data_IF_337157037631
#
_entry.id   IF_337157037631
#
_cell.length_a   1.000
_cell.length_b   1.000
_cell.length_c   1.000
_cell.angle_alpha   90.00
_cell.angle_beta   90.00
_cell.angle_gamma   90.00
#
_symmetry.space_group_name_H-M   'P 1'
#
loop_
_entity.id
_entity.type
_entity.pdbx_description
1 polymer ?
#
# COMPACT_ATOMS: atom_id res chain seq x y z
N UNK A 1 -59.98 10.09 26.03
CA UNK A 1 -59.55 8.39 25.64
C UNK A 1 -59.41 8.06 24.42
N UNK A 2 -57.52 8.71 24.63
CA UNK A 2 -56.88 8.29 23.28
C UNK A 2 -56.38 6.84 23.15
N UNK A 3 -57.22 6.24 21.95
CA UNK A 3 -57.33 4.73 21.27
C UNK A 3 -56.19 4.68 20.77
N UNK A 4 -55.01 4.21 21.66
CA UNK A 4 -53.71 3.60 21.10
C UNK A 4 -53.88 2.80 19.84
N UNK A 5 -53.68 2.59 18.74
CA UNK A 5 -53.79 2.53 17.66
C UNK A 5 -53.01 0.97 18.06
N UNK A 6 -53.54 -0.12 17.37
CA UNK A 6 -52.56 -1.81 17.34
C UNK A 6 -51.65 -1.31 16.51
N UNK A 7 -50.47 -2.27 16.84
CA UNK A 7 -49.46 -1.93 15.94
C UNK A 7 -49.61 -2.76 14.49
N UNK A 8 -49.59 -1.83 13.33
CA UNK A 8 -49.61 -2.20 12.29
C UNK A 8 -48.45 -3.65 11.92
N UNK A 9 -49.81 -4.61 11.32
CA UNK A 9 -48.76 -6.14 11.29
C UNK A 9 -48.43 -5.37 9.73
N UNK A 10 -46.92 -5.37 9.93
CA UNK A 10 -46.29 -5.06 8.37
C UNK A 10 -46.68 -6.57 7.44
N UNK A 11 -47.93 -5.64 6.36
CA UNK A 11 -47.68 -6.72 5.30
C UNK A 11 -46.71 -8.00 4.82
N UNK A 12 -47.35 -8.99 4.39
CA UNK A 12 -45.85 -9.85 4.18
C UNK A 12 -45.67 -9.60 2.56
N UNK A 13 -46.30 -8.76 1.90
CA UNK A 13 -46.19 -8.67 1.00
C UNK A 13 -45.43 -7.28 0.32
N UNK A 14 -45.31 -6.74 1.78
CA UNK A 14 -44.47 -5.13 2.06
C UNK A 14 -43.21 -5.51 2.18
N UNK A 15 -42.80 -6.75 2.89
CA UNK A 15 -41.23 -7.69 2.93
C UNK A 15 -40.63 -8.29 2.17
N UNK A 16 -41.80 -8.39 1.06
CA UNK A 16 -41.29 -9.06 -0.23
C UNK A 16 -41.09 -8.47 -1.66
N UNK A 17 -41.61 -7.33 -1.49
CA UNK A 17 -41.21 -6.40 -2.53
C UNK A 17 -39.61 -5.21 -1.87
N UNK A 18 -39.53 -4.91 -0.45
CA UNK A 18 -38.27 -4.58 -0.43
C UNK A 18 -37.17 -5.92 -0.49
N UNK A 19 -37.46 -6.79 -0.55
CA UNK A 19 -35.93 -7.98 -0.64
C UNK A 19 -35.03 -7.40 -1.08
N UNK A 20 -33.84 -8.32 -0.87
CA UNK A 20 -32.34 -7.72 -1.45
C UNK A 20 -32.62 -8.91 -2.77
N UNK A 21 -31.83 -8.27 -3.56
CA UNK A 21 -31.61 -9.67 -4.67
C UNK A 21 -30.69 -11.23 -4.04
N UNK A 22 -30.77 -12.01 -4.50
CA UNK A 22 -29.64 -12.96 -3.80
C UNK A 22 -28.41 -12.73 -3.97
N UNK A 23 -27.86 -11.89 -5.37
CA UNK A 23 -26.42 -11.54 -5.32
C UNK A 23 -25.83 -10.34 -4.44
N UNK A 24 -26.90 -9.34 -4.02
CA UNK A 24 -26.35 -9.01 -3.24
C UNK A 24 -26.16 -9.32 -1.48
N UNK A 25 -26.88 -10.57 -1.40
CA UNK A 25 -26.70 -11.23 0.10
C UNK A 25 -25.64 -12.03 0.08
N UNK A 26 -24.64 -12.50 -1.13
CA UNK A 26 -23.80 -13.16 -1.44
C UNK A 26 -22.35 -12.06 -1.63
N UNK A 27 -22.80 -10.55 -2.10
CA UNK A 27 -22.10 -9.59 -2.03
C UNK A 27 -21.89 -9.06 -0.46
N UNK A 28 -22.88 -9.12 -0.02
CA UNK A 28 -22.54 -9.14 1.55
C UNK A 28 -22.12 -9.86 2.64
N UNK A 29 -21.65 -11.04 1.78
CA UNK A 29 -21.26 -12.45 2.92
C UNK A 29 -22.66 -13.02 3.43
N UNK A 30 -23.64 -12.26 3.34
CA UNK A 30 -24.82 -13.37 4.13
C UNK A 30 -25.64 -14.86 3.89
N UNK A 31 -25.45 -14.84 2.29
CA UNK A 31 -25.49 -16.16 1.96
C UNK A 31 -24.49 -16.41 1.14
N UNK A 32 -23.88 -17.99 1.12
CA UNK A 32 -23.11 -18.53 0.43
C UNK A 32 -23.01 -18.35 -1.12
N UNK A 33 -22.45 -18.59 -1.68
CA UNK A 33 -21.69 -18.89 -2.89
C UNK A 33 -22.59 -19.70 -3.98
N UNK A 34 -24.01 -19.29 -4.78
CA UNK A 34 -25.23 -19.75 -4.80
C UNK A 34 -24.55 -21.18 -5.51
N UNK A 35 -23.66 -20.95 -6.53
CA UNK A 35 -22.84 -22.19 -6.79
C UNK A 35 -22.55 -23.93 -6.55
N UNK A 36 -22.22 -23.77 -4.89
CA UNK A 36 -22.23 -24.79 -4.20
C UNK A 36 -23.34 -25.18 -3.36
N UNK A 37 -23.30 -26.50 -3.82
CA UNK A 37 -24.09 -26.93 -2.81
C UNK A 37 -24.41 -27.11 -1.12
N UNK A 38 -25.59 -26.36 -0.74
CA UNK A 38 -25.46 -26.00 0.77
C UNK A 38 -24.30 -26.98 1.58
N UNK A 39 -24.82 -28.38 1.29
CA UNK A 39 -23.91 -29.13 2.17
C UNK A 39 -22.17 -29.28 3.12
N UNK A 40 -21.71 -29.15 1.10
CA UNK A 40 -20.69 -28.60 1.23
C UNK A 40 -19.90 -27.30 1.87
N UNK A 41 -20.92 -26.18 1.66
CA UNK A 41 -20.22 -25.11 1.74
C UNK A 41 -19.57 -24.52 3.33
N UNK A 42 -19.74 -25.37 4.16
CA UNK A 42 -18.85 -25.44 5.51
C UNK A 42 -17.61 -25.91 5.02
N UNK A 43 -17.85 -26.93 4.60
CA UNK A 43 -16.08 -27.74 4.12
C UNK A 43 -15.31 -27.12 3.06
N UNK A 44 -15.69 -26.34 2.04
CA UNK A 44 -15.19 -25.17 1.55
C UNK A 44 -14.58 -24.17 1.97
N UNK A 45 -15.46 -23.36 3.00
CA UNK A 45 -14.87 -22.31 3.84
C UNK A 45 -13.73 -22.87 4.93
N UNK A 46 -13.82 -23.77 6.04
CA UNK A 46 -12.75 -24.11 6.47
C UNK A 46 -11.51 -24.94 5.50
N UNK A 47 -11.44 -25.43 4.29
CA UNK A 47 -10.45 -25.80 3.76
C UNK A 47 -9.65 -24.47 3.11
N UNK A 48 -10.52 -23.25 2.76
CA UNK A 48 -9.92 -22.12 1.86
C UNK A 48 -9.59 -21.04 3.15
N UNK A 49 -9.91 -21.75 4.96
CA UNK A 49 -9.16 -21.14 5.69
C UNK A 49 -7.93 -21.53 6.06
N UNK A 50 -8.02 -23.00 6.24
CA UNK A 50 -6.46 -23.68 6.44
C UNK A 50 -5.57 -23.23 5.55
N UNK A 51 -5.63 -23.32 3.89
CA UNK A 51 -5.00 -22.55 2.79
C UNK A 51 -4.56 -21.12 3.00
N UNK A 52 -5.36 -20.82 3.86
CA UNK A 52 -4.84 -18.98 3.97
C UNK A 52 -3.96 -19.13 5.68
N UNK A 53 -4.16 -19.84 6.13
CA UNK A 53 -3.23 -19.86 7.45
C UNK A 53 -2.21 -20.77 7.07
N UNK A 54 -2.25 -22.04 6.41
CA UNK A 54 -0.67 -22.32 5.98
C UNK A 54 0.28 -21.39 5.06
N UNK A 55 -0.20 -20.59 4.28
CA UNK A 55 0.34 -19.42 3.24
C UNK A 55 0.53 -18.30 4.12
N UNK A 56 -0.07 -18.30 5.00
CA UNK A 56 0.16 -17.04 6.66
C UNK A 56 1.25 -17.33 6.98
N UNK A 57 1.36 -18.60 7.67
CA UNK A 57 2.09 -19.14 8.58
C UNK A 57 3.95 -19.23 8.10
N UNK A 58 3.89 -19.68 6.49
CA UNK A 58 4.75 -19.81 5.75
C UNK A 58 5.62 -18.23 5.75
N UNK A 59 4.44 -17.24 5.38
CA UNK A 59 4.93 -15.87 5.21
C UNK A 59 5.82 -15.21 6.16
N UNK A 60 4.99 -15.11 7.33
CA UNK A 60 5.23 -15.27 8.59
C UNK A 60 6.85 -15.75 8.92
N UNK A 61 6.94 -17.20 9.05
CA UNK A 61 8.59 -17.77 8.85
C UNK A 61 9.43 -17.15 7.93
N UNK A 62 9.30 -16.49 7.09
CA UNK A 62 10.18 -15.82 6.00
C UNK A 62 10.28 -14.65 5.59
N UNK A 63 9.19 -14.26 6.98
CA UNK A 63 9.31 -12.47 7.00
C UNK A 63 10.69 -11.71 6.68
N UNK A 64 11.17 -10.90 5.98
CA UNK A 64 11.93 -10.04 5.99
C UNK A 64 12.40 -9.02 6.81
N UNK A 65 13.31 -8.92 7.54
CA UNK A 65 13.92 -7.65 8.96
C UNK A 65 13.87 -6.79 8.23
N UNK A 66 13.94 -5.42 9.08
CA UNK A 66 13.59 -4.51 8.60
C UNK A 66 14.98 -3.17 8.11
N UNK A 67 16.29 -4.35 8.71
CA UNK A 67 17.41 -3.63 7.80
C UNK A 67 17.76 -4.26 6.54
N UNK A 68 16.89 -5.48 6.21
CA UNK A 68 17.02 -6.08 4.57
C UNK A 68 16.22 -5.06 3.96
N UNK A 69 15.37 -4.70 3.96
CA UNK A 69 14.11 -4.02 3.33
C UNK A 69 14.34 -2.81 3.73
N UNK A 70 15.72 -1.75 4.09
CA UNK A 70 16.21 -0.61 3.87
C UNK A 70 17.36 -1.14 3.01
N UNK A 71 18.27 -1.86 2.99
CA UNK A 71 19.19 -1.91 2.15
C UNK A 71 18.99 -2.99 0.69
N UNK A 72 17.61 -3.07 0.92
CA UNK A 72 16.75 -3.12 -0.79
C UNK A 72 15.97 -1.94 -0.83
N UNK A 73 16.26 -0.19 -0.29
CA UNK A 73 15.90 0.51 -0.49
C UNK A 73 14.12 0.52 -0.42
N UNK A 74 13.76 -0.56 -0.06
CA UNK A 74 12.35 -0.41 0.06
C UNK A 74 11.91 0.65 1.43
N UNK A 75 12.21 0.33 2.60
CA UNK A 75 11.93 1.17 3.54
C UNK A 75 13.43 2.20 3.52
N UNK A 76 12.72 3.53 4.10
CA UNK A 76 13.93 4.86 4.20
C UNK A 76 14.36 4.36 5.66
N UNK A 77 15.42 4.41 5.95
CA UNK A 77 16.72 4.42 7.15
C UNK A 77 16.04 5.54 7.81
N UNK A 78 14.59 5.65 8.12
CA UNK A 78 14.60 7.16 9.36
C UNK A 78 14.12 6.58 10.59
N UNK A 79 14.60 7.64 11.43
CA UNK A 79 14.42 7.73 12.90
C UNK A 79 12.93 8.48 13.17
N UNK A 80 12.73 8.84 12.10
CA UNK A 80 10.83 9.61 12.37
C UNK A 80 9.84 9.18 12.25
N UNK A 81 9.02 9.16 12.41
CA UNK A 81 7.75 8.68 12.79
C UNK A 81 7.01 8.28 11.79
N UNK A 82 6.22 7.37 10.97
CA UNK A 82 5.68 7.16 10.17
C UNK A 82 4.83 7.55 9.32
N UNK A 83 4.50 8.45 9.65
CA UNK A 83 3.73 9.68 8.78
C UNK A 83 5.01 10.96 8.60
N UNK A 84 5.57 11.18 9.50
CA UNK A 84 6.59 12.29 8.83
C UNK A 84 7.53 11.82 7.78
N UNK A 85 8.00 10.55 7.90
CA UNK A 85 8.93 10.10 7.01
C UNK A 85 8.39 10.57 5.49
N UNK A 86 7.53 10.38 4.81
CA UNK A 86 7.08 11.09 3.41
C UNK A 86 8.01 13.24 3.28
N UNK A 87 7.58 13.75 4.15
CA UNK A 87 7.83 15.44 4.41
C UNK A 87 9.37 15.25 4.30
N UNK A 88 9.94 14.82 4.98
CA UNK A 88 11.13 14.41 5.99
C UNK A 88 12.10 13.63 4.46
N UNK A 89 11.78 13.43 3.30
CA UNK A 89 12.62 12.63 2.08
C UNK A 89 12.46 13.46 1.28
N UNK A 90 10.83 14.44 0.97
CA UNK A 90 10.66 15.51 0.26
C UNK A 90 11.99 16.85 0.39
N UNK A 91 11.91 17.21 1.88
CA UNK A 91 12.79 18.36 2.08
C UNK A 91 14.23 17.94 2.01
N UNK A 92 14.56 16.47 2.05
CA UNK A 92 15.98 16.30 2.44
C UNK A 92 16.46 16.10 0.60
N UNK A 93 15.74 15.94 -0.47
CA UNK A 93 15.48 15.94 -1.57
C UNK A 93 16.19 17.24 -2.73
N UNK A 94 15.05 18.34 -1.65
CA UNK A 94 14.98 19.51 -2.07
C UNK A 94 16.59 19.82 -1.71
N UNK A 95 16.54 19.83 -0.38
CA UNK A 95 18.17 20.59 0.22
C UNK A 95 19.19 20.08 -0.58
N UNK A 96 19.22 19.10 -1.07
CA UNK A 96 19.78 18.47 -2.27
C UNK A 96 20.50 18.68 -3.38
N UNK A 97 18.92 19.34 -4.00
CA UNK A 97 19.04 20.09 -5.29
C UNK A 97 19.44 21.31 -5.08
N UNK A 98 19.21 21.87 -3.91
CA UNK A 98 19.54 23.76 -3.71
C UNK A 98 21.09 23.38 -4.15
N UNK A 99 21.80 22.10 -3.04
CA UNK A 99 23.39 22.19 -2.69
C UNK A 99 23.95 21.88 -4.21
N UNK A 100 23.36 21.05 -4.54
CA UNK A 100 23.84 20.30 -5.66
C UNK A 100 24.02 21.56 -6.89
N UNK A 101 22.93 22.17 -7.38
CA UNK A 101 22.70 23.45 -8.03
C UNK A 101 24.00 24.70 -7.55
N UNK A 102 23.65 25.19 -6.41
CA UNK A 102 25.24 25.82 -6.15
C UNK A 102 26.53 25.33 -6.48
N UNK A 103 26.99 24.17 -6.11
CA UNK A 103 28.35 23.47 -6.74
C UNK A 103 28.20 23.13 -8.04
N UNK A 104 27.55 22.73 -8.89
CA UNK A 104 27.29 22.91 -11.02
C UNK A 104 27.59 24.35 -11.04
N UNK A 105 26.85 25.49 -10.36
CA UNK A 105 27.30 26.63 -10.52
C UNK A 105 28.52 27.23 -10.47
N UNK A 106 29.34 26.94 -9.50
CA UNK A 106 30.47 26.89 -9.34
C UNK A 106 32.01 25.73 -9.40
N UNK A 107 31.32 25.37 -10.62
CA UNK A 107 32.19 24.47 -11.11
C UNK A 107 33.54 25.19 -11.68
N UNK A 108 34.75 24.46 -11.53
CA UNK A 108 35.58 24.83 -11.48
C UNK A 108 36.07 24.78 -13.32
N UNK A 109 36.55 25.86 -14.46
CA UNK A 109 36.79 25.67 -16.09
C UNK A 109 37.75 24.66 -16.40
N UNK A 110 37.78 24.38 -17.08
CA UNK A 110 38.96 23.53 -17.46
C UNK A 110 40.55 24.12 -17.53
N UNK A 111 40.47 25.59 -17.96
CA UNK A 111 42.02 26.07 -17.76
C UNK A 111 42.40 25.90 -16.35
N UNK A 112 41.22 25.92 -15.21
CA UNK A 112 42.02 25.85 -13.19
C UNK A 112 42.14 24.83 -13.83
N UNK A 113 41.80 23.31 -14.00
CA UNK A 113 42.14 22.11 -13.43
C UNK A 113 43.16 21.64 -14.40
N UNK A 114 43.57 21.97 -15.48
CA UNK A 114 45.14 21.93 -15.44
C UNK A 114 46.18 22.73 -14.89
N UNK A 115 45.67 23.97 -14.45
CA UNK A 115 46.76 24.65 -13.30
C UNK A 115 46.69 24.06 -12.17
N UNK A 116 45.91 23.51 -11.89
CA UNK A 116 46.01 22.41 -10.54
C UNK A 116 46.65 21.37 -11.20
N UNK A 117 47.20 20.98 -12.48
CA UNK A 117 47.72 19.55 -12.12
C UNK A 117 46.57 18.34 -12.80
N UNK A 118 45.47 18.66 -12.33
CA UNK A 118 44.50 17.58 -12.21
C UNK A 118 44.42 17.36 -13.11
N UNK A 119 44.10 18.13 -14.52
CA UNK A 119 44.22 17.23 -15.88
C UNK A 119 45.10 17.55 -16.60
N UNK A 120 45.98 16.88 -17.48
CA UNK A 120 46.94 17.27 -19.11
C UNK A 120 46.48 17.83 -20.09
N UNK A 121 46.92 19.10 -19.86
CA UNK A 121 46.69 20.10 -21.07
C UNK A 121 46.66 19.51 -22.31
N UNK A 122 46.21 18.56 -22.80
CA UNK A 122 46.58 18.03 -24.04
C UNK A 122 46.37 18.44 -25.48
N UNK A 123 47.47 18.98 -25.89
CA UNK A 123 46.60 19.77 -27.43
C UNK A 123 46.23 19.04 -28.52
N UNK A 124 44.87 18.47 -28.05
CA UNK A 124 44.16 18.11 -29.06
C UNK A 124 42.81 18.08 -28.96
N UNK A 125 42.34 19.20 -28.52
CA UNK A 125 40.51 19.26 -28.65
C UNK A 125 40.73 21.09 -29.49
N UNK A 126 40.78 21.20 -30.82
CA UNK A 126 39.86 22.26 -31.95
C UNK A 126 38.54 21.59 -31.59
#
# INVERSE_FOLDING_TARGET
MDRVSPPKKLDMDDFLSHRPAAQELVAKNILGDPKIAPAIQQQRSELNKRKIEDKLRHKIDHRPSREELVEHNILKDSKVAPSLQKSQIALERSQLQDTLAHKINERPDVAKLVEQGIMTGDKNDM
#
